data_IF_386195016249
#
_entry.id   IF_386195016249
#
_cell.length_a   1.000
_cell.length_b   1.000
_cell.length_c   1.000
_cell.angle_alpha   90.00
_cell.angle_beta   90.00
_cell.angle_gamma   90.00
#
_symmetry.space_group_name_H-M   'P 1'
#
loop_
_entity.id
_entity.type
_entity.pdbx_description
1 polymer ?
#
# COMPACT_ATOMS: atom_id res chain seq x y z
N UNK A 1 -15.97 5.90 -49.56
CA UNK A 1 -16.62 4.93 -48.10
C UNK A 1 -14.72 4.56 -47.80
N UNK A 2 -13.89 5.10 -47.17
CA UNK A 2 -13.02 4.58 -46.29
C UNK A 2 -13.04 3.87 -45.14
N UNK A 3 -13.22 2.79 -45.45
CA UNK A 3 -13.24 2.04 -43.78
C UNK A 3 -12.26 2.03 -42.60
N UNK A 4 -12.32 2.71 -41.97
CA UNK A 4 -11.62 2.58 -40.39
C UNK A 4 -11.39 1.24 -40.14
N UNK A 5 -10.88 0.66 -40.48
CA UNK A 5 -10.23 -0.64 -39.35
C UNK A 5 -9.67 -0.47 -37.92
N UNK A 6 -10.70 -0.32 -37.29
CA UNK A 6 -10.40 0.16 -35.92
C UNK A 6 -9.31 -0.95 -35.56
N UNK A 7 -7.97 -0.53 -35.16
CA UNK A 7 -6.79 -1.61 -34.58
C UNK A 7 -7.31 -2.11 -33.38
N UNK A 8 -7.99 -3.27 -33.31
CA UNK A 8 -8.28 -3.48 -31.94
C UNK A 8 -7.10 -4.33 -31.48
N UNK A 9 -7.03 -2.55 -29.89
CA UNK A 9 -5.69 -2.65 -29.25
C UNK A 9 -5.47 -4.30 -28.36
N UNK A 10 -4.55 -5.03 -29.18
CA UNK A 10 -3.86 -6.49 -28.06
C UNK A 10 -3.63 -5.60 -26.60
N UNK A 11 -4.14 -6.09 -25.78
CA UNK A 11 -4.00 -5.98 -23.94
C UNK A 11 -2.67 -6.55 -23.92
N UNK A 12 -2.01 -5.54 -23.44
CA UNK A 12 -0.36 -5.55 -22.72
C UNK A 12 -0.35 -6.66 -21.59
N UNK A 13 0.81 -7.79 -21.51
CA UNK A 13 0.93 -8.50 -20.72
C UNK A 13 0.49 -7.43 -19.20
N UNK A 14 0.95 -6.48 -19.29
CA UNK A 14 0.33 -5.95 -17.88
C UNK A 14 -0.85 -6.08 -17.63
N UNK A 15 -1.69 -5.38 -18.48
CA UNK A 15 -3.62 -5.06 -18.71
C UNK A 15 -4.06 -6.71 -18.24
N UNK A 16 -3.46 -7.42 -18.67
CA UNK A 16 -3.96 -8.78 -18.73
C UNK A 16 -4.21 -9.21 -16.84
N UNK A 17 -2.87 -9.41 -16.82
CA UNK A 17 -2.41 -9.56 -15.32
C UNK A 17 -3.64 -8.76 -14.36
N UNK A 18 -3.73 -7.04 -14.39
CA UNK A 18 -4.12 -6.29 -13.71
C UNK A 18 -6.01 -6.87 -14.03
N UNK A 19 -6.14 -6.90 -15.19
CA UNK A 19 -7.59 -7.96 -15.36
C UNK A 19 -7.68 -8.78 -14.73
N UNK A 20 -7.05 -9.90 -14.30
CA UNK A 20 -7.05 -10.96 -13.80
C UNK A 20 -7.38 -10.44 -12.23
N UNK A 21 -6.64 -10.25 -11.58
CA UNK A 21 -6.67 -9.31 -9.97
C UNK A 21 -7.77 -8.64 -10.01
N UNK A 22 -8.41 -7.99 -10.72
CA UNK A 22 -10.01 -7.34 -11.11
C UNK A 22 -10.76 -8.14 -10.10
N UNK A 23 -10.66 -9.05 -11.71
CA UNK A 23 -11.62 -10.33 -11.52
C UNK A 23 -11.68 -11.15 -10.10
N UNK A 24 -10.42 -11.34 -9.62
CA UNK A 24 -10.36 -11.80 -8.38
C UNK A 24 -10.63 -11.58 -7.46
N UNK A 25 -10.49 -9.92 -7.44
CA UNK A 25 -11.30 -9.21 -6.05
C UNK A 25 -12.67 -9.20 -6.03
N UNK A 26 -13.22 -9.12 -7.42
CA UNK A 26 -14.29 -8.97 -7.25
C UNK A 26 -15.33 -10.22 -6.93
N UNK A 27 -15.12 -11.85 -7.12
CA UNK A 27 -15.40 -13.09 -6.65
C UNK A 27 -14.80 -12.72 -4.86
N UNK A 28 -14.30 -12.23 -4.52
CA UNK A 28 -13.52 -12.46 -3.24
C UNK A 28 -14.50 -11.13 -2.81
N UNK A 29 -15.05 -10.44 -2.86
CA UNK A 29 -15.69 -9.17 -2.04
C UNK A 29 -14.62 -8.53 -1.82
N UNK A 30 -14.24 -7.62 -2.89
CA UNK A 30 -13.01 -6.47 -2.62
C UNK A 30 -11.87 -6.67 -1.61
N UNK A 31 -11.53 -7.73 -1.16
CA UNK A 31 -10.03 -7.75 -0.99
C UNK A 31 -9.70 -9.28 -1.10
N UNK A 32 -8.35 -9.57 -1.28
CA UNK A 32 -7.98 -10.74 -1.27
C UNK A 32 -6.53 -10.65 -0.62
N UNK A 33 -6.12 -11.82 -0.16
CA UNK A 33 -4.32 -11.97 0.12
C UNK A 33 -3.86 -12.50 -1.00
N UNK A 34 -2.33 -12.42 -0.81
CA UNK A 34 -1.54 -12.88 -1.75
C UNK A 34 -2.00 -14.24 -1.75
N UNK A 35 -1.47 -15.43 -0.83
CA UNK A 35 -1.95 -16.70 -0.83
C UNK A 35 -3.46 -17.21 -1.87
N UNK A 36 -4.51 -16.05 -1.94
CA UNK A 36 -5.45 -16.41 -2.71
C UNK A 36 -4.80 -16.17 -4.03
N UNK A 37 -4.11 -14.82 -4.52
CA UNK A 37 -3.37 -14.41 -5.56
C UNK A 37 -2.70 -15.55 -6.41
N UNK A 38 -2.18 -16.10 -5.24
CA UNK A 38 -0.96 -17.67 -5.68
C UNK A 38 -1.87 -18.66 -5.98
N UNK A 39 -3.01 -18.73 -5.38
CA UNK A 39 -3.55 -20.09 -5.62
C UNK A 39 -4.49 -20.18 -6.75
N UNK A 40 -5.02 -18.57 -7.46
CA UNK A 40 -5.45 -18.59 -8.34
C UNK A 40 -4.14 -18.85 -9.57
N UNK A 41 -3.11 -18.20 -9.59
CA UNK A 41 -2.16 -18.06 -10.83
C UNK A 41 -1.72 -19.67 -10.73
N UNK A 42 -1.92 -20.35 -10.00
CA UNK A 42 -1.54 -22.40 -10.31
C UNK A 42 -2.06 -22.86 -11.55
N UNK A 43 -3.23 -22.38 -11.64
CA UNK A 43 -4.09 -22.89 -13.12
C UNK A 43 -3.29 -21.91 -14.03
N UNK A 44 -2.73 -22.82 -14.82
CA UNK A 44 -1.82 -23.16 -15.75
C UNK A 44 -3.08 -21.88 -16.76
N UNK A 45 -4.02 -22.04 -17.08
CA UNK A 45 -5.16 -21.11 -17.97
C UNK A 45 -5.06 -19.68 -17.40
N UNK A 46 -4.79 -19.42 -16.32
CA UNK A 46 -4.82 -17.89 -15.33
C UNK A 46 -3.96 -17.64 -16.12
N UNK A 47 -4.03 -15.92 -16.28
CA UNK A 47 -3.01 -15.04 -17.04
C UNK A 47 -1.80 -14.41 -16.02
N UNK A 48 -2.43 -14.68 -14.47
CA UNK A 48 -1.55 -14.40 -13.61
C UNK A 48 -0.34 -16.09 -13.41
N UNK A 49 -0.09 -17.14 -13.81
CA UNK A 49 0.42 -18.00 -13.98
C UNK A 49 1.68 -17.58 -14.64
N UNK A 50 1.75 -16.45 -15.73
CA UNK A 50 2.90 -16.33 -16.29
C UNK A 50 3.56 -14.91 -15.67
N UNK A 51 2.99 -14.70 -14.29
CA UNK A 51 4.02 -13.57 -13.98
C UNK A 51 4.90 -14.44 -12.94
N UNK A 52 4.56 -15.65 -12.29
CA UNK A 52 5.20 -16.46 -11.25
C UNK A 52 6.47 -17.44 -11.56
N UNK A 53 7.57 -17.61 -11.37
CA UNK A 53 8.35 -18.19 -11.27
C UNK A 53 8.16 -19.95 -11.06
N UNK A 54 7.68 -20.59 -11.44
CA UNK A 54 7.41 -22.29 -10.80
C UNK A 54 8.57 -23.01 -10.40
N UNK A 55 9.48 -22.55 -10.87
CA UNK A 55 10.73 -23.48 -10.23
C UNK A 55 10.67 -23.30 -9.08
N UNK A 56 10.49 -25.01 -8.78
CA UNK A 56 10.43 -24.65 -7.18
C UNK A 56 11.71 -24.66 -6.49
N UNK A 57 12.92 -25.53 -6.82
CA UNK A 57 14.54 -24.90 -6.24
C UNK A 57 14.61 -23.34 -5.96
N UNK A 58 13.96 -22.48 -7.08
CA UNK A 58 15.02 -21.17 -6.95
C UNK A 58 13.52 -20.32 -5.84
N UNK A 59 12.10 -20.60 -6.02
CA UNK A 59 11.06 -19.68 -5.99
C UNK A 59 9.98 -20.61 -4.82
N UNK A 60 10.38 -20.72 -3.44
CA UNK A 60 9.49 -21.46 -2.58
C UNK A 60 8.27 -20.72 -2.06
N UNK A 61 7.35 -21.02 -1.68
CA UNK A 61 6.05 -20.29 -1.02
C UNK A 61 6.07 -19.00 -0.70
N UNK A 62 7.26 -19.06 0.22
CA UNK A 62 7.43 -17.41 0.34
C UNK A 62 7.80 -16.50 -0.53
N UNK A 63 8.74 -16.78 -1.63
CA UNK A 63 8.97 -16.33 -2.72
C UNK A 63 7.51 -15.36 -3.64
N UNK A 64 6.65 -16.92 -3.85
CA UNK A 64 5.71 -16.52 -4.96
C UNK A 64 4.73 -15.61 -4.12
N UNK A 65 4.63 -15.60 -2.86
CA UNK A 65 3.47 -15.11 -1.48
C UNK A 65 4.26 -13.46 -2.02
N UNK A 66 5.31 -13.12 -1.92
CA UNK A 66 6.03 -11.98 -1.86
C UNK A 66 5.73 -11.09 -3.36
N UNK A 67 5.94 -12.10 -4.44
CA UNK A 67 5.33 -11.86 -5.86
C UNK A 67 4.37 -11.18 -5.65
N UNK A 68 3.53 -12.01 -5.20
CA UNK A 68 1.78 -11.67 -5.53
C UNK A 68 1.88 -10.15 -4.22
N UNK A 69 2.38 -10.53 -3.97
CA UNK A 69 2.09 -8.99 -2.74
C UNK A 69 2.84 -7.28 -3.55
N UNK A 70 4.10 -7.93 -4.82
CA UNK A 70 4.43 -6.81 -5.69
C UNK A 70 3.70 -6.40 -6.42
N UNK A 71 2.68 -7.26 -7.29
CA UNK A 71 2.33 -7.23 -8.27
C UNK A 71 0.74 -6.16 -7.63
N UNK A 72 0.23 -6.41 -6.05
CA UNK A 72 -1.02 -6.07 -5.99
C UNK A 72 -0.40 -4.50 -5.39
N UNK A 73 0.99 -4.27 -5.26
CA UNK A 73 1.41 -2.98 -4.55
C UNK A 73 1.55 -1.68 -6.49
N UNK A 74 1.47 -2.11 -7.46
CA UNK A 74 1.80 -1.77 -8.46
C UNK A 74 0.45 -1.47 -9.30
N UNK A 75 -0.46 -2.49 -8.88
CA UNK A 75 -1.95 -1.84 -9.41
C UNK A 75 -2.23 -0.54 -8.68
N UNK A 76 -2.41 1.03 -9.53
CA UNK A 76 -2.75 2.21 -9.94
C UNK A 76 -4.11 2.29 -9.96
N UNK A 77 -4.72 3.42 -9.81
CA UNK A 77 -6.07 3.48 -10.07
C UNK A 77 -6.13 5.12 -10.39
N UNK A 78 -6.57 5.49 -11.52
CA UNK A 78 -7.09 6.93 -11.91
C UNK A 78 -8.43 7.31 -10.87
N UNK A 79 -8.16 8.65 -9.78
CA UNK A 79 -8.93 9.26 -8.84
C UNK A 79 -9.35 10.91 -9.54
N UNK A 80 -10.77 10.75 -9.78
CA UNK A 80 -10.43 12.47 -10.41
C UNK A 80 -10.99 12.90 -8.88
N UNK A 81 -10.29 14.33 -8.55
CA UNK A 81 -10.51 15.11 -7.11
C UNK A 81 -11.50 15.88 -7.51
N UNK A 82 -12.31 16.94 -6.61
CA UNK A 82 -12.87 17.90 -6.76
C UNK A 82 -13.25 18.77 -7.79
N UNK A 83 -12.17 18.95 -8.57
CA UNK A 83 -11.87 19.90 -9.56
C UNK A 83 -11.19 19.41 -11.04
N UNK A 84 -11.30 18.32 -11.09
CA UNK A 84 -11.54 17.28 -12.21
C UNK A 84 -10.38 16.74 -12.70
N UNK A 85 -9.17 16.96 -11.52
CA UNK A 85 -8.13 16.83 -12.34
C UNK A 85 -7.84 15.40 -11.57
N UNK A 86 -7.31 14.15 -12.80
CA UNK A 86 -6.92 12.95 -13.09
C UNK A 86 -5.42 12.80 -12.26
N UNK A 87 -5.60 12.10 -11.02
CA UNK A 87 -4.23 11.65 -10.31
C UNK A 87 -3.99 10.08 -10.23
N UNK A 88 -3.18 9.84 -10.67
CA UNK A 88 -3.09 8.14 -10.25
C UNK A 88 -2.60 7.92 -8.33
N UNK A 89 -3.48 6.60 -8.43
CA UNK A 89 -3.18 6.63 -6.94
C UNK A 89 -2.90 5.22 -6.63
N UNK A 90 -2.19 4.39 -5.35
CA UNK A 90 -2.50 2.91 -5.42
C UNK A 90 -4.22 2.29 -5.04
N UNK A 91 -4.33 1.29 -6.01
CA UNK A 91 -5.82 0.93 -6.34
C UNK A 91 -5.67 -0.15 -5.31
N UNK A 92 -4.86 -0.64 -4.47
CA UNK A 92 -4.93 -1.73 -3.14
C UNK A 92 -4.01 -1.59 -1.93
N UNK A 93 -4.49 -1.40 -0.84
CA UNK A 93 -3.32 -1.10 0.61
C UNK A 93 -3.97 -2.12 1.61
N UNK A 94 -2.37 -2.44 2.55
CA UNK A 94 -2.69 -3.59 2.90
C UNK A 94 -3.47 -3.34 4.46
N UNK A 95 -4.59 -4.28 5.22
CA UNK A 95 -5.25 -3.99 5.74
C UNK A 95 -5.60 -4.61 6.79
N UNK A 96 -5.74 -4.60 7.99
CA UNK A 96 -6.69 -5.82 9.13
C UNK A 96 -7.56 -5.88 8.65
N UNK A 97 -8.83 -6.98 8.81
CA UNK A 97 -10.13 -7.21 8.65
C UNK A 97 -10.14 -7.87 10.01
N UNK A 98 -10.96 -7.36 10.61
CA UNK A 98 -11.42 -7.87 11.90
C UNK A 98 -12.80 -8.41 11.56
N UNK A 99 -13.23 -9.34 11.50
CA UNK A 99 -14.78 -9.66 10.96
C UNK A 99 -15.61 -10.56 12.19
N UNK A 100 -16.31 -10.16 12.99
CA UNK A 100 -16.64 -10.77 14.27
C UNK A 100 -16.70 -12.52 13.78
N UNK A 101 -16.41 -12.73 15.03
CA UNK A 101 -16.12 -14.51 15.30
C UNK A 101 -14.78 -15.16 14.69
N UNK A 102 -14.40 -14.31 14.07
CA UNK A 102 -12.80 -14.65 12.92
C UNK A 102 -11.93 -14.30 13.58
N UNK A 103 -10.99 -14.80 13.58
CA UNK A 103 -8.77 -14.44 13.43
C UNK A 103 -9.12 -12.83 12.87
N UNK A 104 -8.49 -12.04 13.42
CA UNK A 104 -8.00 -10.79 12.05
C UNK A 104 -6.88 -11.51 11.15
N UNK A 105 -7.25 -11.09 9.79
CA UNK A 105 -6.15 -11.46 8.92
C UNK A 105 -6.11 -10.04 7.89
N UNK A 106 -5.08 -10.06 7.79
CA UNK A 106 -4.60 -9.14 6.59
C UNK A 106 -4.53 -8.96 5.50
N UNK A 107 -5.08 -8.46 4.61
CA UNK A 107 -5.42 -8.68 3.21
C UNK A 107 -5.56 -7.06 2.05
N UNK A 108 -5.47 -7.34 0.94
CA UNK A 108 -4.85 -6.35 0.27
C UNK A 108 -6.31 -5.71 -0.14
N UNK A 109 -7.14 -4.44 0.06
CA UNK A 109 -8.49 -4.31 0.21
C UNK A 109 -7.86 -2.85 -0.98
N UNK A 110 -9.33 -3.07 -1.75
CA UNK A 110 -9.63 -1.28 -2.63
C UNK A 110 -9.24 -0.50 -2.10
N UNK A 111 -8.62 0.37 -2.77
CA UNK A 111 -8.34 1.96 -2.05
C UNK A 111 -9.53 2.17 -2.11
N UNK A 112 -10.98 2.22 -2.81
CA UNK A 112 -12.27 3.36 -2.51
C UNK A 112 -13.11 2.39 -1.45
N UNK A 113 -13.07 0.92 -1.10
CA UNK A 113 -13.42 0.30 0.19
C UNK A 113 -12.35 1.13 1.33
N UNK A 114 -11.33 1.26 1.43
CA UNK A 114 -10.71 1.37 2.83
C UNK A 114 -11.73 3.12 2.72
N UNK A 115 -11.11 3.89 1.87
CA UNK A 115 -11.85 5.20 1.93
C UNK A 115 -13.03 5.49 2.44
N UNK A 116 -14.46 4.77 1.94
CA UNK A 116 -15.36 4.56 1.86
C UNK A 116 -15.65 3.73 4.02
N UNK A 117 -14.94 2.82 4.25
CA UNK A 117 -14.93 2.25 5.37
C UNK A 117 -13.71 3.18 6.73
N UNK A 118 -14.77 3.42 7.72
CA UNK A 118 -14.28 4.53 8.76
C UNK A 118 -13.12 3.90 9.43
N UNK A 119 -13.12 2.89 10.12
CA UNK A 119 -12.22 1.52 10.50
C UNK A 119 -10.67 1.35 9.57
N UNK A 120 -11.04 0.78 8.27
CA UNK A 120 -10.01 0.75 7.57
C UNK A 120 -9.42 2.35 7.12
N UNK A 121 -9.84 3.50 6.70
CA UNK A 121 -9.34 4.17 6.75
C UNK A 121 -8.35 5.36 8.02
N UNK A 122 -8.48 4.55 9.14
CA UNK A 122 -8.03 5.36 10.02
C UNK A 122 -6.77 3.47 10.22
N UNK A 123 -6.57 2.97 9.60
CA UNK A 123 -5.99 1.64 9.54
C UNK A 123 -4.68 2.69 8.85
N UNK A 124 -5.34 2.86 7.24
CA UNK A 124 -4.75 3.54 6.21
C UNK A 124 -3.66 4.96 6.70
N UNK A 125 -4.70 5.63 7.31
CA UNK A 125 -3.97 7.25 7.95
C UNK A 125 -2.91 6.84 9.30
N UNK A 126 -3.17 5.85 9.95
CA UNK A 126 -1.98 5.29 11.03
C UNK A 126 -0.95 4.83 10.14
N UNK A 127 -1.15 3.97 9.31
CA UNK A 127 -0.16 3.76 8.37
C UNK A 127 1.43 4.98 7.37
N UNK A 128 0.11 6.07 6.93
CA UNK A 128 1.19 6.62 6.16
C UNK A 128 1.54 7.73 7.62
N UNK A 129 0.93 7.90 8.87
CA UNK A 129 1.75 8.85 9.97
C UNK A 129 2.71 7.86 10.37
N UNK A 130 3.29 6.50 10.67
CA UNK A 130 4.11 5.61 10.81
C UNK A 130 5.29 5.89 9.68
N UNK A 131 4.72 5.82 8.44
CA UNK A 131 5.52 6.32 7.07
C UNK A 131 6.68 7.37 7.55
N UNK A 132 5.68 8.47 7.95
CA UNK A 132 6.33 9.94 8.00
C UNK A 132 7.10 9.70 9.29
N UNK A 133 7.33 8.99 10.49
CA UNK A 133 7.69 8.88 11.33
C UNK A 133 9.02 7.89 11.21
N UNK A 134 8.99 7.15 10.56
CA UNK A 134 9.87 5.62 10.22
C UNK A 134 10.53 7.08 9.09
N UNK A 135 10.14 8.17 8.36
CA UNK A 135 10.84 8.76 7.63
C UNK A 135 12.04 9.78 8.27
N UNK A 136 11.89 10.48 9.31
CA UNK A 136 12.35 11.27 10.20
C UNK A 136 13.17 10.42 10.67
N UNK A 137 12.81 9.22 11.35
CA UNK A 137 14.19 8.38 12.05
C UNK A 137 15.45 8.11 10.85
N UNK A 138 15.11 7.96 9.85
CA UNK A 138 15.76 7.16 8.81
C UNK A 138 16.91 8.42 8.42
N UNK A 139 16.51 9.31 8.24
CA UNK A 139 17.25 10.51 7.90
C UNK A 139 17.57 11.82 9.01
N UNK A 140 17.78 11.26 10.31
CA UNK A 140 17.93 12.04 11.60
C UNK A 140 19.53 12.64 11.36
N UNK A 141 19.97 11.82 10.60
CA UNK A 141 21.77 12.13 10.77
C UNK A 141 22.20 13.20 9.89
N UNK A 142 21.24 13.50 9.12
CA UNK A 142 21.32 14.75 7.92
C UNK A 142 20.81 16.03 8.56
N UNK A 143 21.56 17.16 8.76
CA UNK A 143 21.10 18.14 9.54
C UNK A 143 20.36 19.58 8.58
N UNK A 144 20.31 19.10 7.49
CA UNK A 144 19.99 19.97 6.14
C UNK A 144 18.27 19.50 6.49
N UNK A 145 17.80 18.56 6.59
CA UNK A 145 16.47 18.02 7.14
C UNK A 145 15.98 18.52 8.36
N UNK A 146 16.38 18.67 9.63
CA UNK A 146 16.41 19.07 10.88
C UNK A 146 14.62 20.36 10.71
N UNK A 147 14.58 21.05 9.95
CA UNK A 147 13.50 21.92 9.90
C UNK A 147 12.43 21.38 9.12
N UNK A 148 12.38 20.60 8.20
CA UNK A 148 11.42 19.39 7.85
C UNK A 148 10.48 18.01 8.90
N UNK A 149 11.65 17.70 9.16
CA UNK A 149 11.52 16.71 10.38
C UNK A 149 10.75 17.47 12.18
N UNK A 150 11.23 18.53 11.92
CA UNK A 150 10.29 18.97 13.10
C UNK A 150 9.18 19.60 12.86
N UNK A 151 9.00 20.12 11.73
CA UNK A 151 7.56 20.42 11.05
C UNK A 151 6.46 19.13 11.07
N UNK A 152 7.67 18.33 10.52
CA UNK A 152 6.31 16.51 10.60
C UNK A 152 5.93 16.06 12.13
N UNK A 153 6.84 16.24 12.50
CA UNK A 153 6.50 15.82 14.23
C UNK A 153 5.43 16.29 15.12
N UNK A 154 5.93 17.78 14.31
CA UNK A 154 4.68 18.47 15.28
C UNK A 154 3.56 18.40 14.89
N UNK A 155 2.82 18.44 13.64
CA UNK A 155 1.64 18.12 12.55
C UNK A 155 1.46 16.62 12.76
N UNK A 156 2.18 16.01 12.75
CA UNK A 156 2.10 14.11 12.72
C UNK A 156 1.01 14.09 13.98
N UNK A 157 1.38 14.94 15.23
CA UNK A 157 1.13 14.74 16.82
C UNK A 157 -0.05 15.27 16.37
N UNK A 158 -0.05 16.40 16.32
CA UNK A 158 -1.70 17.22 15.97
C UNK A 158 -2.65 16.72 15.42
N UNK A 159 -2.12 16.14 14.19
CA UNK A 159 -3.16 15.26 13.36
C UNK A 159 -3.42 13.94 14.31
N UNK A 160 -2.70 13.40 14.86
CA UNK A 160 -3.02 12.38 15.66
C UNK A 160 -4.17 12.50 16.84
N UNK A 161 -4.28 13.41 17.82
CA UNK A 161 -4.73 14.06 18.80
C UNK A 161 -6.03 14.40 17.62
N UNK A 162 -5.88 14.77 16.83
CA UNK A 162 -7.21 15.79 15.85
C UNK A 162 -8.22 14.42 15.54
N UNK A 163 -7.62 13.76 14.57
CA UNK A 163 -8.48 12.91 13.39
C UNK A 163 -8.69 11.87 14.28
N UNK A 164 -7.64 11.13 14.84
CA UNK A 164 -7.81 9.93 15.61
C UNK A 164 -7.75 9.39 16.72
N UNK A 165 -8.10 10.86 17.38
CA UNK A 165 -8.54 10.98 19.02
C UNK A 165 -7.79 10.68 19.80
N UNK A 166 -6.69 10.02 19.81
CA UNK A 166 -5.39 9.64 20.59
C UNK A 166 -5.26 10.95 21.52
N UNK A 167 -4.68 10.99 22.92
CA UNK A 167 -4.35 12.07 23.65
C UNK A 167 -3.17 12.24 22.94
N UNK A 168 -2.42 13.70 23.19
CA UNK A 168 -1.18 14.44 22.83
C UNK A 168 -0.29 13.71 23.91
N UNK A 169 0.85 12.94 23.16
CA UNK A 169 1.95 12.50 24.24
C UNK A 169 2.63 13.53 25.10
N UNK A 170 2.60 13.95 26.17
CA UNK A 170 3.49 14.76 26.49
C UNK A 170 4.62 14.53 26.45
N UNK A 171 5.50 15.48 25.06
CA UNK A 171 6.64 15.26 25.17
C UNK A 171 7.83 15.55 26.79
N UNK A 172 7.90 14.50 27.18
CA UNK A 172 9.18 15.10 27.90
C UNK A 172 10.35 15.72 27.31
N UNK A 173 10.32 17.01 28.18
CA UNK A 173 11.50 18.20 27.53
C UNK A 173 12.94 16.70 27.84
N UNK A 174 13.62 16.61 26.71
CA UNK A 174 14.51 15.97 26.25
C UNK A 174 15.72 17.26 26.78
N UNK A 175 16.39 17.74 27.66
CA UNK A 175 17.25 18.73 27.93
C UNK A 175 18.43 18.37 26.98
N UNK A 176 18.46 19.43 25.84
CA UNK A 176 19.57 19.23 24.81
C UNK A 176 21.23 19.25 25.97
N UNK A 177 21.17 18.08 25.96
CA UNK A 177 22.80 18.13 25.82
C UNK A 177 23.63 18.48 24.60
N UNK A 178 24.36 19.47 24.79
CA UNK A 178 25.20 19.78 23.77
C UNK A 178 25.68 19.17 23.36
N UNK A 179 25.80 18.95 21.70
CA UNK A 179 26.45 18.27 20.69
C UNK A 179 27.74 17.96 21.31
N UNK A 180 27.88 15.95 21.29
CA UNK A 180 29.08 16.01 20.41
C UNK A 180 28.91 15.27 19.40
N UNK A 181 29.70 15.08 18.43
CA UNK A 181 29.96 14.64 17.25
C UNK A 181 29.26 12.55 17.58
N UNK A 182 28.39 12.25 16.28
CA UNK A 182 28.21 11.01 16.44
C UNK A 182 29.50 9.99 15.75
N UNK A 183 30.52 9.45 16.65
CA UNK A 183 31.15 8.45 16.65
C UNK A 183 30.52 7.25 15.80
N UNK A 184 30.75 6.93 14.24
CA UNK A 184 30.63 5.64 13.63
C UNK A 184 31.20 4.51 14.33
N UNK A 185 30.54 3.46 14.90
CA UNK A 185 31.42 2.68 15.20
C UNK A 185 31.22 1.68 13.74
#
# INVERSE_FOLDING_TARGET
>A
MTSLKSRLHKPSRWEMWETAVFQLMEEKGKAVTPREVLNAARHKNNPLHSYFDWNDRTAGEKYRVWQAQSLLRRITVKIVDKQGNETKTRGYVNVTLRERGAAPRRVYAEIKRVYETKSLRHQELEHALRDLESWCTRYMIYAELDEIREYLDREVSLFRARVLGRKLASKKKVSRKKSEEPVLV
#
